data_IF_279243671563
#
_entry.id   IF_279243671563
#
_cell.length_a   1.000
_cell.length_b   1.000
_cell.length_c   1.000
_cell.angle_alpha   90.00
_cell.angle_beta   90.00
_cell.angle_gamma   90.00
#
_symmetry.space_group_name_H-M   'P 1'
#
loop_
_entity.id
_entity.type
_entity.pdbx_description
1 polymer ?
#
# COMPACT_ATOMS: atom_id res chain seq x y z
N UNK A 1 17.68 24.81 8.27
CA UNK A 1 17.34 24.34 7.05
C UNK A 1 16.15 23.73 7.19
N UNK A 2 14.67 24.33 6.32
CA UNK A 2 13.65 23.79 6.36
C UNK A 2 13.35 23.20 5.25
N UNK A 3 13.63 22.40 4.59
CA UNK A 3 13.51 20.99 3.79
C UNK A 3 12.53 20.11 3.60
N UNK A 4 11.29 20.01 4.63
CA UNK A 4 10.29 19.38 4.06
C UNK A 4 9.04 19.89 4.09
N UNK A 5 8.41 18.69 3.86
CA UNK A 5 6.45 19.00 3.34
C UNK A 5 5.84 18.66 3.86
N UNK A 6 4.69 18.86 4.81
CA UNK A 6 3.98 18.45 5.41
C UNK A 6 2.84 17.89 4.25
N UNK A 7 2.07 16.88 4.82
CA UNK A 7 0.77 16.36 4.30
C UNK A 7 -0.22 17.73 4.93
N UNK A 8 -1.14 17.57 4.01
CA UNK A 8 -1.94 18.38 4.05
C UNK A 8 -3.35 17.77 4.16
N UNK A 9 -3.54 16.44 3.96
CA UNK A 9 -4.76 15.79 4.51
C UNK A 9 -4.23 15.19 5.96
N UNK A 10 -2.90 15.49 6.86
CA UNK A 10 -3.40 15.08 7.93
C UNK A 10 -3.40 16.74 8.94
N UNK A 11 -2.76 17.54 8.06
CA UNK A 11 -3.38 18.75 8.55
C UNK A 11 -4.46 18.73 8.58
N UNK A 12 -5.27 18.85 7.65
CA UNK A 12 -7.22 18.50 7.95
C UNK A 12 -7.77 17.93 8.71
N UNK A 13 -7.01 16.61 8.87
CA UNK A 13 -7.56 15.96 9.65
C UNK A 13 -7.12 16.15 11.34
N UNK A 14 -6.05 16.88 11.43
CA UNK A 14 -5.68 17.26 13.00
C UNK A 14 -6.57 18.52 13.34
N UNK A 15 -6.57 19.56 12.13
CA UNK A 15 -7.79 20.68 12.51
C UNK A 15 -9.17 20.23 12.58
N UNK A 16 -9.48 19.11 11.66
CA UNK A 16 -11.28 18.62 12.39
C UNK A 16 -11.00 17.78 13.81
N UNK A 17 -9.97 17.25 14.04
CA UNK A 17 -10.45 16.41 15.54
C UNK A 17 -9.66 17.73 16.52
N UNK A 18 -9.69 19.03 16.27
CA UNK A 18 -9.71 20.23 17.19
C UNK A 18 -10.81 20.75 17.65
N UNK A 19 -11.61 20.42 17.21
CA UNK A 19 -12.96 20.98 17.19
C UNK A 19 -13.80 22.40 17.52
N UNK A 20 -12.08 23.27 16.35
CA UNK A 20 -12.70 24.38 16.55
C UNK A 20 -14.37 25.55 15.83
N UNK A 21 -14.34 26.47 15.95
CA UNK A 21 -15.49 27.15 14.99
C UNK A 21 -15.04 27.52 13.97
N UNK A 22 -16.46 27.53 13.03
CA UNK A 22 -15.91 27.64 11.65
C UNK A 22 -15.08 28.62 10.90
N UNK A 23 -15.05 29.75 11.81
CA UNK A 23 -14.51 30.93 11.48
C UNK A 23 -12.87 30.53 12.06
N UNK A 24 -12.00 30.07 12.57
CA UNK A 24 -10.92 29.13 12.86
C UNK A 24 -10.25 28.00 11.82
N UNK A 25 -11.42 27.34 11.95
CA UNK A 25 -11.34 26.07 10.89
C UNK A 25 -11.01 26.88 9.17
N UNK A 26 -11.42 27.79 9.19
CA UNK A 26 -11.60 28.44 7.70
C UNK A 26 -10.30 29.35 7.14
N UNK A 27 -9.79 30.30 8.63
CA UNK A 27 -8.47 30.85 8.66
C UNK A 27 -7.47 29.68 8.17
N UNK A 28 -7.47 28.46 9.59
CA UNK A 28 -6.19 27.94 9.42
C UNK A 28 -5.96 26.94 8.09
N UNK A 29 -7.11 27.12 7.55
CA UNK A 29 -7.09 26.29 6.24
C UNK A 29 -6.82 27.15 5.14
N UNK A 30 -6.62 28.48 5.23
CA UNK A 30 -6.51 29.76 4.24
C UNK A 30 -4.85 29.86 4.30
N UNK A 31 -4.43 29.50 5.56
CA UNK A 31 -2.34 29.45 6.23
C UNK A 31 -2.02 28.79 4.54
N UNK A 32 -2.59 27.78 4.20
CA UNK A 32 -2.09 26.90 2.83
C UNK A 32 -2.06 27.41 1.95
N UNK A 33 -2.85 28.35 1.21
CA UNK A 33 -3.14 29.01 0.28
C UNK A 33 -2.30 30.70 0.63
N UNK A 34 -1.88 30.59 1.66
CA UNK A 34 -1.40 32.63 1.81
C UNK A 34 -0.46 32.54 0.60
N UNK A 35 -0.90 34.02 -0.15
CA UNK A 35 0.19 34.55 -1.14
C UNK A 35 1.49 34.65 -0.51
N UNK A 36 2.07 35.31 0.83
CA UNK A 36 3.07 35.83 1.32
C UNK A 36 3.15 35.57 2.58
N UNK A 37 4.37 35.82 2.85
CA UNK A 37 4.85 35.77 4.73
C UNK A 37 4.29 36.60 5.37
N UNK A 38 3.55 37.67 5.20
CA UNK A 38 2.70 38.48 6.00
C UNK A 38 1.25 38.06 6.20
N UNK A 39 1.00 38.23 5.28
CA UNK A 39 -0.49 37.23 5.03
C UNK A 39 -0.74 36.01 5.95
N UNK A 40 0.41 35.11 6.15
CA UNK A 40 0.41 33.87 7.15
C UNK A 40 0.43 34.15 8.15
N UNK A 41 1.44 35.24 8.82
CA UNK A 41 1.23 36.11 10.18
C UNK A 41 0.05 36.73 10.41
N UNK A 42 -0.50 37.43 9.50
CA UNK A 42 -2.12 38.08 9.87
C UNK A 42 -2.84 36.84 10.05
N UNK A 43 -3.05 35.91 9.38
CA UNK A 43 -3.82 35.08 9.64
C UNK A 43 -3.90 34.29 11.28
N UNK A 44 -2.40 33.45 11.66
CA UNK A 44 -1.99 33.76 12.86
C UNK A 44 -2.38 34.09 13.95
N UNK A 45 -2.22 35.74 13.89
CA UNK A 45 -2.20 36.20 14.92
C UNK A 45 -4.09 37.00 15.22
N UNK A 46 -4.96 36.69 13.81
CA UNK A 46 -6.24 36.89 13.74
C UNK A 46 -6.85 35.47 15.06
N UNK A 47 -6.26 33.94 14.21
CA UNK A 47 -6.36 33.32 15.28
C UNK A 47 -6.04 33.08 16.85
N UNK A 48 -5.13 33.98 16.91
CA UNK A 48 -4.78 34.23 18.49
C UNK A 48 -5.50 35.13 19.05
N UNK A 49 -6.54 36.14 18.65
CA UNK A 49 -7.31 37.24 18.69
C UNK A 49 -8.36 36.33 19.12
N UNK A 50 -9.18 35.75 18.38
CA UNK A 50 -10.35 34.95 18.21
C UNK A 50 -10.79 34.33 20.06
N UNK A 51 -9.74 33.98 20.97
CA UNK A 51 -10.14 33.53 22.84
C UNK A 51 -10.67 32.72 22.66
N UNK A 52 -10.54 31.50 21.72
CA UNK A 52 -11.13 29.64 21.79
C UNK A 52 -10.34 29.08 22.56
N UNK A 53 -11.24 28.41 23.41
CA UNK A 53 -9.81 27.51 24.23
C UNK A 53 -9.18 26.83 22.89
N UNK A 54 -7.44 26.63 23.37
CA UNK A 54 -6.59 26.53 22.86
C UNK A 54 -6.35 26.71 21.30
N UNK A 55 -6.84 27.38 20.40
CA UNK A 55 -6.64 28.15 19.57
C UNK A 55 -5.35 28.87 19.20
N UNK A 56 -4.73 29.21 20.58
CA UNK A 56 -3.90 29.80 20.92
C UNK A 56 -2.64 29.27 20.74
N UNK A 57 -2.47 27.69 21.71
CA UNK A 57 -1.54 27.30 21.52
C UNK A 57 -1.76 26.17 20.41
N UNK A 58 -2.48 25.91 19.62
CA UNK A 58 -2.16 25.87 18.50
C UNK A 58 -1.74 26.84 17.39
N UNK A 59 -2.18 27.97 17.61
CA UNK A 59 -1.11 28.78 16.99
C UNK A 59 -0.06 29.11 16.92
N UNK A 60 0.31 29.07 18.20
CA UNK A 60 1.70 28.75 18.76
C UNK A 60 2.62 27.89 18.28
N UNK A 61 2.02 26.77 18.31
CA UNK A 61 2.87 25.67 17.64
C UNK A 61 2.98 26.09 16.44
N UNK A 62 2.02 26.37 15.21
CA UNK A 62 2.19 26.24 14.15
C UNK A 62 3.07 27.42 13.68
N UNK A 63 2.95 28.79 14.61
CA UNK A 63 4.41 29.75 14.31
C UNK A 63 5.40 29.39 14.51
N UNK A 64 5.64 27.90 14.84
CA UNK A 64 7.48 27.49 14.86
C UNK A 64 7.36 27.52 13.59
N UNK A 65 9.18 28.04 13.58
CA UNK A 65 9.70 28.02 11.90
C UNK A 65 9.50 27.20 10.98
N UNK A 66 10.17 25.99 11.56
CA UNK A 66 10.13 24.64 10.99
C UNK A 66 8.57 24.03 10.37
N UNK A 67 7.50 24.65 11.37
CA UNK A 67 5.93 23.53 11.49
C UNK A 67 5.96 24.36 10.10
N UNK A 68 5.78 25.82 10.18
CA UNK A 68 5.12 26.74 8.84
C UNK A 68 6.08 26.72 7.52
N UNK A 69 7.03 26.78 7.88
CA UNK A 69 7.69 26.26 6.35
C UNK A 69 6.88 25.19 5.31
N UNK A 70 7.01 24.22 6.77
CA UNK A 70 6.13 22.81 5.57
C UNK A 70 5.35 23.10 5.71
N UNK A 71 3.90 23.70 5.83
CA UNK A 71 2.61 23.66 5.21
C UNK A 71 2.48 25.02 3.79
N UNK A 72 3.16 26.03 4.12
CA UNK A 72 2.92 27.13 3.12
C UNK A 72 4.57 27.31 2.50
N UNK A 73 4.45 27.39 1.09
CA UNK A 73 5.35 27.10 0.18
C UNK A 73 6.32 28.75 0.18
N UNK A 74 5.74 30.00 0.54
CA UNK A 74 6.12 31.31 0.75
C UNK A 74 7.05 31.15 2.52
N UNK A 75 6.51 30.46 3.18
CA UNK A 75 7.33 29.96 4.43
C UNK A 75 8.95 29.05 4.22
N UNK A 76 8.73 28.26 2.97
CA UNK A 76 9.63 27.00 2.66
C UNK A 76 10.73 27.97 2.45
N UNK A 77 12.16 27.53 2.91
CA UNK A 77 13.28 27.43 1.60
C UNK A 77 13.61 26.46 0.63
N UNK A 78 12.31 25.93 0.34
CA UNK A 78 12.35 25.14 -0.55
C UNK A 78 12.31 25.51 -2.02
N UNK A 79 12.39 25.25 -3.01
CA UNK A 79 12.30 25.56 -4.33
C UNK A 79 11.54 25.32 -4.98
N UNK A 80 10.17 26.32 -5.60
CA UNK A 80 8.90 26.19 -5.72
C UNK A 80 8.60 25.52 -6.86
N UNK A 81 9.33 25.41 -8.03
CA UNK A 81 9.75 24.09 -8.39
C UNK A 81 9.79 22.26 -8.40
N UNK A 82 10.29 22.53 -6.83
CA UNK A 82 10.75 21.47 -6.14
C UNK A 82 8.97 21.08 -5.54
N UNK A 83 8.81 22.02 -4.59
CA UNK A 83 7.28 21.59 -3.40
C UNK A 83 6.56 21.92 -4.70
N UNK A 84 6.33 22.14 -5.72
CA UNK A 84 5.08 22.22 -6.56
C UNK A 84 5.45 20.33 -7.44
N UNK A 85 6.58 20.33 -7.53
CA UNK A 85 6.73 18.37 -8.33
C UNK A 85 6.03 17.70 -7.31
N UNK A 86 6.51 17.55 -5.59
CA UNK A 86 5.50 16.79 -4.98
C UNK A 86 4.30 16.76 -4.39
N UNK A 87 3.43 16.04 -4.56
CA UNK A 87 2.15 16.10 -3.97
C UNK A 87 1.82 16.09 -2.28
N UNK A 88 0.67 16.73 -1.93
CA UNK A 88 0.16 17.16 -0.84
C UNK A 88 -0.19 16.00 -0.38
N UNK A 89 -0.32 14.96 -0.60
CA UNK A 89 -1.56 13.86 -0.21
C UNK A 89 -0.57 12.56 0.42
N UNK A 90 -1.25 12.01 1.38
CA UNK A 90 -0.71 10.54 2.23
C UNK A 90 -0.41 9.78 1.87
N UNK A 91 -1.20 9.38 0.38
CA UNK A 91 -1.51 8.06 -0.36
C UNK A 91 -0.24 7.22 -0.51
N UNK A 92 0.56 7.81 -0.85
CA UNK A 92 2.06 7.36 -0.83
C UNK A 92 2.95 6.82 0.35
N UNK A 93 2.54 7.82 1.52
CA UNK A 93 3.24 7.69 2.65
C UNK A 93 2.40 6.73 3.24
N UNK A 94 1.00 6.61 3.14
CA UNK A 94 -0.03 5.67 3.78
C UNK A 94 -0.03 4.18 3.10
N UNK A 95 0.08 4.63 2.04
CA UNK A 95 0.21 2.93 1.47
C UNK A 95 1.44 2.35 1.85
N UNK A 96 2.68 3.55 1.61
CA UNK A 96 4.30 2.40 2.12
C UNK A 96 3.99 1.88 3.24
N UNK A 97 3.53 2.62 4.68
CA UNK A 97 3.21 1.96 6.11
C UNK A 97 2.37 0.80 5.44
N UNK A 98 1.26 0.99 4.82
CA UNK A 98 0.29 -0.18 5.01
C UNK A 98 0.92 -1.58 4.12
N UNK A 99 1.73 -1.32 3.26
CA UNK A 99 3.03 -2.24 2.63
C UNK A 99 3.85 -2.70 3.69
N UNK A 100 4.84 -2.22 4.43
CA UNK A 100 5.58 -2.82 4.97
C UNK A 100 4.60 -3.50 6.69
N UNK A 101 3.78 -2.71 7.37
CA UNK A 101 2.45 -3.65 7.71
C UNK A 101 2.15 -4.84 7.85
N UNK A 102 2.11 -5.21 6.81
CA UNK A 102 1.80 -6.46 5.81
C UNK A 102 2.84 -7.63 6.22
N UNK A 103 4.04 -7.43 6.45
CA UNK A 103 5.14 -8.25 7.20
C UNK A 103 4.93 -8.40 8.66
N UNK A 104 3.88 -7.61 9.13
CA UNK A 104 3.64 -7.62 10.69
C UNK A 104 4.15 -6.46 11.25
N UNK A 105 3.09 -6.26 12.43
CA UNK A 105 2.60 -5.35 13.60
C UNK A 105 3.83 -5.59 14.71
N UNK A 106 4.47 -4.78 15.27
CA UNK A 106 4.72 -4.77 16.83
C UNK A 106 6.11 -6.11 16.86
N UNK A 107 6.98 -5.70 15.88
CA UNK A 107 7.83 -6.93 16.24
C UNK A 107 9.04 -6.11 16.50
N UNK A 108 10.15 -6.72 17.17
CA UNK A 108 10.81 -6.87 17.94
C UNK A 108 12.18 -5.49 17.24
N UNK A 109 12.72 -4.65 17.79
CA UNK A 109 13.31 -3.57 17.00
C UNK A 109 14.26 -4.16 16.22
N UNK A 110 15.24 -5.20 16.46
CA UNK A 110 16.12 -5.69 15.17
C UNK A 110 15.54 -6.62 14.08
N UNK A 111 14.05 -7.40 14.39
CA UNK A 111 13.55 -7.92 13.60
C UNK A 111 12.64 -6.62 12.11
N UNK A 112 12.47 -5.75 13.00
CA UNK A 112 11.99 -4.75 12.28
C UNK A 112 12.43 -4.15 11.33
N UNK A 113 14.20 -3.97 11.84
CA UNK A 113 15.03 -3.48 10.86
C UNK A 113 15.19 -4.42 10.15
N UNK A 114 15.49 -5.73 10.02
CA UNK A 114 15.62 -6.50 8.98
C UNK A 114 14.68 -6.65 8.15
N UNK A 115 13.46 -6.40 8.60
CA UNK A 115 12.56 -6.80 7.62
C UNK A 115 11.94 -5.37 6.61
N UNK A 116 12.57 -4.19 6.87
CA UNK A 116 12.73 -2.94 6.53
C UNK A 116 13.49 -3.03 5.49
N UNK A 117 14.69 -3.43 5.78
CA UNK A 117 15.90 -3.87 4.79
C UNK A 117 15.56 -4.79 3.54
N UNK A 118 15.35 -5.87 4.13
CA UNK A 118 14.59 -6.56 2.85
C UNK A 118 13.32 -6.18 2.14
N UNK A 119 12.32 -5.17 2.71
CA UNK A 119 11.35 -4.53 1.99
C UNK A 119 12.22 -3.50 0.87
N UNK A 120 12.75 -3.04 0.47
CA UNK A 120 13.71 -2.21 0.44
C UNK A 120 14.78 -2.78 -0.41
N UNK A 121 15.42 -3.42 -0.46
CA UNK A 121 15.81 -4.60 -1.16
C UNK A 121 15.36 -5.01 -2.99
N UNK A 122 14.44 -5.33 -1.84
CA UNK A 122 13.25 -5.95 -2.77
C UNK A 122 12.32 -4.84 -4.05
N UNK A 123 11.80 -3.44 -3.45
CA UNK A 123 11.53 -2.55 -4.12
C UNK A 123 12.81 -1.85 -5.03
N UNK A 124 14.38 -1.96 -4.83
CA UNK A 124 15.06 -1.26 -5.41
C UNK A 124 15.33 -2.32 -6.52
N UNK A 125 15.49 -3.97 -6.57
CA UNK A 125 15.60 -5.59 -7.41
C UNK A 125 14.40 -5.03 -8.67
N UNK A 126 13.27 -4.33 -8.15
CA UNK A 126 11.96 -4.60 -8.93
C UNK A 126 12.59 -3.44 -10.14
N UNK A 127 12.68 -2.23 -9.60
CA UNK A 127 12.95 -1.03 -9.63
C UNK A 127 13.86 -1.19 -11.42
N UNK A 128 15.27 -1.88 -10.92
CA UNK A 128 16.09 -2.21 -11.50
C UNK A 128 15.38 -3.34 -13.02
N UNK A 129 14.85 -4.01 -12.80
CA UNK A 129 14.53 -5.05 -13.52
C UNK A 129 13.54 -4.42 -14.33
N UNK A 130 12.93 -3.27 -13.66
CA UNK A 130 11.93 -2.36 -14.61
C UNK A 130 12.74 -1.88 -15.36
N UNK A 131 13.28 -1.02 -15.24
CA UNK A 131 14.72 -0.18 -16.10
C UNK A 131 14.98 -0.83 -17.12
N UNK A 132 15.93 -1.93 -16.70
CA UNK A 132 16.52 -2.91 -17.69
C UNK A 132 15.85 -3.46 -18.16
N UNK A 133 14.49 -4.09 -18.12
CA UNK A 133 13.62 -4.89 -18.93
C UNK A 133 11.79 -3.98 -19.70
N UNK A 134 11.91 -2.74 -18.84
CA UNK A 134 11.03 -2.03 -19.31
C UNK A 134 9.58 -3.02 -19.51
N UNK A 135 9.24 -3.94 -18.72
CA UNK A 135 8.43 -4.95 -18.04
C UNK A 135 7.97 -4.43 -16.81
N UNK A 136 6.66 -4.06 -16.20
CA UNK A 136 6.45 -3.28 -15.10
C UNK A 136 5.98 -4.45 -14.18
N UNK A 137 6.97 -4.69 -13.22
CA UNK A 137 6.75 -5.68 -11.96
C UNK A 137 5.16 -6.03 -11.56
N UNK A 138 4.23 -6.52 -11.73
CA UNK A 138 2.97 -7.24 -11.04
C UNK A 138 3.45 -8.19 -10.02
N UNK A 139 2.64 -7.01 -8.98
CA UNK A 139 2.20 -7.84 -7.58
C UNK A 139 1.18 -8.59 -7.45
N UNK A 140 0.41 -9.08 -8.70
CA UNK A 140 -0.73 -9.86 -8.24
C UNK A 140 -0.16 -11.20 -9.42
N UNK A 141 -0.17 -12.60 -8.65
CA UNK A 141 0.02 -13.64 -9.34
C UNK A 141 -1.30 -13.59 -10.64
N UNK A 142 -0.71 -13.83 -12.25
CA UNK A 142 -1.22 -13.95 -12.89
C UNK A 142 -0.81 -15.04 -13.40
N UNK A 143 -0.76 -16.45 -12.45
CA UNK A 143 -0.39 -17.67 -13.05
C UNK A 143 -1.87 -18.21 -13.34
N UNK A 144 -1.65 -19.18 -14.46
CA UNK A 144 -3.13 -19.52 -14.79
C UNK A 144 -4.08 -20.02 -13.49
N UNK A 145 -3.23 -21.21 -13.27
CA UNK A 145 -4.22 -21.77 -11.50
C UNK A 145 -4.74 -20.12 -10.82
N UNK A 146 -4.56 -18.91 -10.53
CA UNK A 146 -4.85 -17.99 -10.01
C UNK A 146 -5.81 -17.55 -10.61
N UNK A 147 -5.72 -17.21 -11.89
CA UNK A 147 -6.60 -16.70 -12.98
C UNK A 147 -7.97 -17.78 -12.99
N UNK A 148 -7.76 -19.01 -12.86
CA UNK A 148 -8.98 -19.76 -12.60
C UNK A 148 -9.45 -19.79 -11.34
N UNK A 149 -8.75 -19.86 -10.03
CA UNK A 149 -9.41 -19.44 -9.14
C UNK A 149 -10.56 -18.32 -9.44
N UNK A 150 -9.45 -17.26 -9.41
CA UNK A 150 -10.30 -15.84 -9.39
C UNK A 150 -11.50 -15.97 -10.13
N UNK A 151 -11.82 -16.75 -11.43
CA UNK A 151 -12.53 -16.96 -12.12
C UNK A 151 -14.13 -17.98 -11.26
N UNK A 152 -13.79 -18.97 -10.89
CA UNK A 152 -14.44 -19.68 -10.02
C UNK A 152 -14.65 -19.00 -8.63
N UNK A 153 -14.01 -18.22 -8.32
CA UNK A 153 -14.81 -16.94 -6.95
C UNK A 153 -15.71 -16.18 -7.96
N UNK A 154 -15.40 -15.37 -8.68
CA UNK A 154 -16.10 -14.60 -9.04
C UNK A 154 -17.30 -15.38 -9.75
N UNK A 155 -17.47 -16.47 -10.23
CA UNK A 155 -18.47 -17.15 -10.29
C UNK A 155 -19.99 -17.59 -9.19
N UNK A 156 -18.96 -17.76 -8.50
CA UNK A 156 -19.71 -18.56 -6.89
C UNK A 156 -20.48 -16.91 -6.11
N UNK A 157 -19.60 -15.92 -6.38
CA UNK A 157 -20.08 -14.76 -5.67
C UNK A 157 -21.07 -14.22 -6.36
N UNK A 158 -21.76 -14.48 -8.07
CA UNK A 158 -22.51 -14.20 -8.63
C UNK A 158 -24.16 -14.86 -8.44
N UNK A 159 -23.58 -16.42 -8.39
CA UNK A 159 -24.55 -17.22 -7.84
C UNK A 159 -24.78 -17.42 -6.21
N UNK A 160 -24.59 -16.00 -5.21
CA UNK A 160 -24.38 -16.29 -4.01
C UNK A 160 -25.73 -14.70 -3.92
N UNK A 161 -25.70 -13.82 -5.22
CA UNK A 161 -26.24 -12.75 -5.31
C UNK A 161 -27.50 -13.13 -5.90
N UNK A 162 -27.58 -14.20 -6.73
CA UNK A 162 -28.92 -14.57 -7.40
C UNK A 162 -29.92 -15.27 -6.24
N UNK A 163 -29.47 -15.77 -5.29
CA UNK A 163 -30.55 -16.90 -4.35
C UNK A 163 -31.07 -15.29 -3.55
N UNK A 164 -30.75 -14.05 -3.21
CA UNK A 164 -30.91 -12.94 -2.51
C UNK A 164 -31.93 -11.65 -3.01
N UNK A 165 -32.78 -12.66 -4.06
CA UNK A 165 -34.06 -11.72 -4.67
C UNK A 165 -35.40 -11.63 -3.60
N UNK A 166 -34.94 -11.38 -2.51
CA UNK A 166 -36.49 -11.15 -1.77
C UNK A 166 -36.49 -9.42 -1.31
N UNK A 167 -36.97 -8.38 -1.65
CA UNK A 167 -37.50 -7.51 -1.85
C UNK A 167 -36.41 -6.63 -1.42
N UNK A 168 -35.99 -5.54 -2.88
CA UNK A 168 -35.90 -4.14 -2.32
C UNK A 168 -35.92 -3.28 -3.76
N UNK A 169 -37.59 -3.56 -4.12
CA UNK A 169 -37.80 -2.23 -5.03
C UNK A 169 -37.17 -0.90 -4.40
N UNK A 170 -36.17 -0.23 -5.23
CA UNK A 170 -36.26 1.20 -5.34
C UNK A 170 -36.64 1.88 -6.48
N UNK A 171 -37.62 2.68 -6.46
CA UNK A 171 -37.93 3.28 -7.72
C UNK A 171 -37.02 4.25 -8.30
N UNK A 172 -36.23 4.09 -9.03
CA UNK A 172 -35.30 4.49 -10.12
C UNK A 172 -36.02 5.62 -11.00
N UNK A 173 -36.21 6.51 -11.39
CA UNK A 173 -36.87 7.72 -12.37
C UNK A 173 -35.85 6.99 -13.41
N UNK A 174 -35.65 7.34 -14.34
CA UNK A 174 -34.78 7.00 -15.82
C UNK A 174 -34.40 8.22 -16.47
N UNK A 175 -33.32 9.21 -15.93
CA UNK A 175 -33.30 9.81 -17.02
C UNK A 175 -31.56 10.08 -16.21
N UNK A 176 -30.34 10.66 -16.94
CA UNK A 176 -28.75 11.01 -16.87
C UNK A 176 -27.83 9.57 -16.46
N UNK A 177 -28.45 8.56 -17.51
CA UNK A 177 -26.99 7.55 -17.38
C UNK A 177 -26.36 7.34 -19.12
N UNK A 178 -26.79 8.37 -19.74
CA UNK A 178 -26.50 8.73 -21.40
C UNK A 178 -25.51 9.04 -21.63
N UNK A 179 -25.71 9.95 -20.75
CA UNK A 179 -24.46 11.48 -20.76
C UNK A 179 -23.07 11.42 -20.34
N UNK A 180 -22.96 10.63 -19.83
CA UNK A 180 -21.90 10.30 -18.80
C UNK A 180 -20.84 9.37 -19.82
N UNK A 181 -21.51 8.47 -20.66
CA UNK A 181 -20.82 7.40 -21.52
C UNK A 181 -20.21 8.37 -22.87
N UNK A 182 -20.85 9.36 -23.68
CA UNK A 182 -20.19 10.13 -24.64
C UNK A 182 -19.00 10.64 -24.05
N UNK A 183 -19.26 11.41 -22.91
CA UNK A 183 -17.81 12.57 -22.70
C UNK A 183 -16.11 11.30 -22.31
N UNK A 184 -16.94 10.05 -22.42
CA UNK A 184 -15.85 9.01 -22.50
C UNK A 184 -15.03 8.55 -23.85
N UNK A 185 -15.55 8.83 -24.65
CA UNK A 185 -15.04 8.54 -26.05
C UNK A 185 -14.55 9.64 -26.72
N UNK A 186 -14.91 10.95 -26.46
CA UNK A 186 -14.03 11.55 -27.07
C UNK A 186 -12.42 12.30 -26.58
N UNK A 187 -12.46 11.56 -25.27
CA UNK A 187 -10.93 11.94 -24.89
C UNK A 187 -9.96 11.08 -25.53
N UNK A 188 -10.23 9.55 -25.58
CA UNK A 188 -9.00 8.55 -26.78
C UNK A 188 -8.95 9.23 -27.68
N UNK A 189 -9.95 9.87 -28.69
CA UNK A 189 -9.40 10.42 -30.12
C UNK A 189 -8.85 11.35 -30.33
N UNK A 190 -7.77 12.02 -29.29
CA UNK A 190 -7.15 13.12 -29.16
C UNK A 190 -5.59 13.16 -29.12
N UNK A 191 -5.17 11.88 -28.73
CA UNK A 191 -3.84 11.36 -28.53
C UNK A 191 -2.70 10.18 -29.56
N UNK A 192 -3.88 10.03 -30.55
CA UNK A 192 -3.46 9.39 -31.86
C UNK A 192 -3.48 10.11 -32.73
N UNK A 193 -2.18 10.72 -33.05
CA UNK A 193 -1.54 11.62 -33.89
C UNK A 193 -0.10 11.93 -33.72
N UNK A 194 0.78 11.16 -34.11
CA UNK A 194 2.12 11.62 -34.44
C UNK A 194 3.16 10.28 -34.51
N UNK A 195 2.45 10.04 -35.84
CA UNK A 195 3.76 8.95 -36.91
C UNK A 195 4.71 9.53 -36.93
N UNK A 196 5.84 8.84 -36.99
CA UNK A 196 7.00 9.73 -37.58
C UNK A 196 7.94 8.06 -38.01
N UNK A 197 7.32 7.51 -39.13
CA UNK A 197 8.09 6.56 -40.15
C UNK A 197 9.51 6.50 -40.44
N UNK A 198 9.86 5.71 -39.90
CA UNK A 198 11.48 5.01 -40.96
C UNK A 198 11.18 3.57 -41.04
N UNK A 199 10.83 3.26 -41.98
CA UNK A 199 11.23 1.66 -42.48
C UNK A 199 12.49 1.29 -42.84
N UNK A 200 13.44 0.08 -42.51
CA UNK A 200 14.37 -0.53 -43.41
C UNK A 200 14.08 -2.29 -43.47
N UNK A 201 13.99 -2.85 -43.86
CA UNK A 201 13.86 -4.27 -44.11
C UNK A 201 15.73 -4.82 -43.25
N UNK A 202 15.58 -5.76 -42.65
CA UNK A 202 15.54 -7.34 -43.03
C UNK A 202 15.52 -8.62 -42.54
N UNK A 203 15.49 -9.94 -43.06
CA UNK A 203 14.94 -10.80 -42.75
C UNK A 203 15.47 -11.67 -41.04
N UNK A 204 14.53 -12.90 -40.69
CA UNK A 204 14.71 -13.28 -39.46
C UNK A 204 15.99 -14.25 -39.28
N UNK A 205 16.90 -14.36 -38.84
CA UNK A 205 17.56 -15.84 -38.42
C UNK A 205 17.43 -15.52 -36.92
N UNK A 206 17.00 -17.33 -36.47
CA UNK A 206 17.21 -18.18 -35.56
C UNK A 206 18.79 -18.28 -35.16
N UNK A 207 19.21 -18.20 -33.87
CA UNK A 207 20.46 -18.48 -33.54
C UNK A 207 20.24 -18.64 -32.29
N UNK A 208 19.94 -20.22 -31.96
CA UNK A 208 20.82 -20.54 -30.60
C UNK A 208 21.70 -20.32 -30.04
N UNK A 209 22.06 -20.07 -29.17
CA UNK A 209 23.38 -20.25 -28.37
C UNK A 209 23.17 -20.02 -26.74
N UNK A 210 23.10 -21.40 -26.50
CA UNK A 210 23.08 -21.74 -25.28
C UNK A 210 24.28 -21.55 -24.49
N UNK A 211 24.74 -21.43 -23.32
CA UNK A 211 25.74 -21.80 -22.54
C UNK A 211 26.42 -20.28 -22.63
N UNK A 212 26.52 -19.24 -21.54
CA UNK A 212 27.24 -18.46 -20.56
C UNK A 212 26.93 -17.72 -20.15
N UNK A 213 26.10 -18.23 -18.52
CA UNK A 213 25.44 -18.16 -17.62
C UNK A 213 26.58 -18.13 -15.97
N UNK A 214 27.59 -18.41 -15.99
CA UNK A 214 28.65 -18.45 -15.51
C UNK A 214 29.98 -17.69 -16.07
N UNK A 215 29.82 -16.35 -15.82
CA UNK A 215 30.96 -14.85 -15.21
C UNK A 215 30.86 -14.17 -14.55
N UNK A 216 29.78 -13.48 -14.41
CA UNK A 216 29.36 -12.16 -13.59
C UNK A 216 28.61 -12.22 -12.20
N UNK A 217 28.93 -13.13 -12.00
CA UNK A 217 28.25 -13.17 -10.77
C UNK A 217 29.16 -13.08 -9.40
N UNK A 218 30.66 -12.71 -9.77
CA UNK A 218 31.59 -13.50 -8.49
C UNK A 218 32.33 -11.75 -8.32
N UNK A 219 32.06 -10.57 -8.38
CA UNK A 219 32.55 -9.25 -8.54
C UNK A 219 31.78 -8.64 -7.19
N UNK A 220 30.83 -8.71 -6.13
CA UNK A 220 31.04 -7.92 -5.25
C UNK A 220 30.46 -9.13 -3.87
N UNK A 221 31.30 -9.70 -3.87
CA UNK A 221 31.10 -10.29 -1.73
C UNK A 221 31.96 -9.81 -1.05
N UNK A 222 31.81 -8.20 -1.16
CA UNK A 222 31.88 -8.38 0.65
C UNK A 222 31.21 -8.98 1.55
N UNK A 223 32.28 -9.79 2.08
CA UNK A 223 31.97 -10.42 3.53
C UNK A 223 31.23 -9.92 4.62
N UNK A 224 30.21 -10.03 4.88
CA UNK A 224 29.46 -9.64 5.89
C UNK A 224 29.21 -11.00 6.26
N UNK A 225 29.68 -12.13 7.42
CA UNK A 225 29.54 -12.94 7.81
C UNK A 225 27.96 -13.66 7.22
N UNK A 226 27.53 -14.67 6.56
CA UNK A 226 26.17 -14.74 6.00
C UNK A 226 25.47 -16.08 7.04
N UNK A 227 27.04 -16.84 7.52
CA UNK A 227 27.03 -18.33 8.49
C UNK A 227 26.45 -17.80 9.49
N UNK A 228 26.15 -17.11 10.22
CA UNK A 228 25.39 -16.95 12.08
C UNK A 228 23.58 -16.60 10.82
N UNK A 229 23.97 -15.94 10.20
CA UNK A 229 22.07 -15.43 9.90
C UNK A 229 21.43 -16.34 9.14
N UNK A 230 21.96 -17.43 8.60
CA UNK A 230 21.27 -18.47 7.84
C UNK A 230 21.08 -19.40 8.60
N UNK A 231 21.99 -19.90 9.84
CA UNK A 231 21.86 -20.93 11.00
C UNK A 231 20.70 -20.58 11.73
N UNK A 232 20.32 -19.06 12.23
CA UNK A 232 19.03 -18.69 12.87
C UNK A 232 17.93 -19.02 11.95
N UNK A 233 17.83 -18.50 10.73
CA UNK A 233 16.70 -18.84 10.05
C UNK A 233 16.46 -20.31 9.63
N UNK A 234 17.23 -21.74 9.72
CA UNK A 234 17.24 -22.75 9.57
C UNK A 234 16.53 -23.19 10.98
N UNK A 235 17.35 -22.94 12.61
CA UNK A 235 16.64 -23.50 13.48
C UNK A 235 15.33 -22.69 13.26
N UNK A 236 14.78 -21.43 13.38
CA UNK A 236 13.73 -21.01 13.16
C UNK A 236 12.27 -22.27 12.12
N UNK A 237 12.75 -22.30 11.00
CA UNK A 237 12.35 -23.14 10.42
C UNK A 237 11.97 -24.77 10.79
N UNK A 238 13.13 -25.28 11.65
CA UNK A 238 13.14 -26.73 12.32
C UNK A 238 12.16 -26.51 13.09
N UNK A 239 12.63 -25.41 13.85
CA UNK A 239 11.11 -25.52 14.91
C UNK A 239 10.14 -25.53 14.90
N UNK A 240 9.54 -24.56 13.51
CA UNK A 240 8.10 -24.65 13.31
C UNK A 240 7.82 -26.05 12.39
N UNK A 241 8.25 -26.52 12.01
CA UNK A 241 8.22 -28.00 11.17
C UNK A 241 7.85 -29.28 12.43
N UNK A 242 8.58 -28.97 13.27
CA UNK A 242 8.14 -30.13 14.99
C UNK A 242 7.03 -29.57 15.74
N UNK A 243 6.55 -28.08 16.07
CA UNK A 243 5.34 -27.50 16.08
C UNK A 243 4.29 -28.18 15.19
N UNK A 244 4.05 -28.35 13.95
CA UNK A 244 3.37 -28.48 13.15
C UNK A 244 3.31 -30.26 13.45
N UNK A 245 4.96 -30.75 13.61
CA UNK A 245 4.37 -32.11 13.86
C UNK A 245 3.58 -32.45 15.10
N UNK A 246 3.88 -32.25 16.14
CA UNK A 246 3.14 -31.86 17.48
C UNK A 246 1.68 -31.79 17.06
N UNK A 247 0.98 -30.63 16.78
CA UNK A 247 0.28 -30.15 16.16
C UNK A 247 -0.65 -31.69 15.51
N UNK A 248 -0.25 -32.09 14.40
CA UNK A 248 -0.72 -33.12 13.47
C UNK A 248 -0.48 -34.36 14.54
N UNK A 249 0.15 -34.86 15.58
CA UNK A 249 0.75 -35.94 16.51
C UNK A 249 -1.02 -35.63 17.21
N UNK A 250 -1.14 -34.20 17.53
CA UNK A 250 -2.63 -34.27 19.33
C UNK A 250 -3.67 -34.69 17.97
N UNK A 251 -3.86 -33.66 16.68
CA UNK A 251 -4.92 -34.31 15.98
C UNK A 251 -5.34 -35.42 15.92
N UNK A 252 -4.37 -36.55 15.56
CA UNK A 252 -4.45 -38.03 15.47
C UNK A 252 -4.98 -38.48 16.53
N UNK A 253 -4.43 -38.42 17.76
CA UNK A 253 -4.88 -38.84 18.93
C UNK A 253 -5.84 -38.25 19.09
N UNK A 254 -6.69 -37.06 19.25
CA UNK A 254 -8.02 -36.31 19.50
C UNK A 254 -9.11 -37.51 18.52
N UNK A 255 -8.67 -38.06 17.22
CA UNK A 255 -9.22 -38.54 16.16
C UNK A 255 -9.09 -40.01 16.58
N UNK A 256 -8.40 -40.57 16.75
CA UNK A 256 -8.75 -42.43 17.62
C UNK A 256 -9.67 -42.27 18.99
N UNK A 257 -9.12 -41.56 19.84
CA UNK A 257 -10.22 -41.09 21.15
C UNK A 257 -11.74 -41.27 20.14
N UNK A 258 -12.06 -40.01 19.73
CA UNK A 258 -13.29 -40.36 19.15
C UNK A 258 -13.73 -41.67 18.84
N UNK A 259 -12.56 -42.17 17.69
CA UNK A 259 -13.04 -43.65 16.72
C UNK A 259 -13.16 -44.89 18.35
N UNK A 260 -12.25 -45.03 18.90
CA UNK A 260 -12.21 -45.96 20.46
C UNK A 260 -13.87 -45.52 21.17
N UNK A 261 -14.27 -44.42 21.30
CA UNK A 261 -15.64 -43.63 22.06
C UNK A 261 -16.61 -44.40 20.98
N UNK A 262 -17.10 -43.84 20.03
CA UNK A 262 -17.54 -44.18 19.05
C UNK A 262 -17.64 -45.93 18.93
N UNK A 263 -16.89 -46.89 18.82
CA UNK A 263 -16.60 -48.23 19.59
C UNK A 263 -17.16 -48.57 20.25
N UNK A 264 -16.83 -48.06 21.70
CA UNK A 264 -17.21 -48.37 22.65
C UNK A 264 -19.29 -48.08 22.73
N UNK A 265 -19.64 -46.95 22.23
CA UNK A 265 -20.83 -46.52 21.98
C UNK A 265 -21.48 -47.50 21.49
N UNK A 266 -21.29 -48.03 20.11
CA UNK A 266 -21.59 -49.55 19.22
C UNK A 266 -21.88 -50.42 19.96
N UNK A 267 -20.92 -51.17 20.41
CA UNK A 267 -21.10 -52.26 21.82
C UNK A 267 -22.15 -51.89 23.02
N UNK A 268 -22.18 -50.81 23.29
CA UNK A 268 -23.02 -50.53 24.55
C UNK A 268 -24.39 -50.74 24.17
N UNK A 269 -24.70 -50.19 22.58
CA UNK A 269 -26.11 -50.23 21.64
C UNK A 269 -25.90 -51.69 21.25
N UNK A 270 -25.72 -52.14 21.39
CA UNK A 270 -25.77 -53.71 20.70
C UNK A 270 -25.85 -54.13 19.34
N UNK A 271 -24.99 -53.19 18.50
CA UNK A 271 -24.60 -52.86 16.99
C UNK A 271 -23.27 -53.76 16.93
N UNK A 272 -23.63 -54.73 15.69
CA UNK A 272 -22.27 -55.70 15.23
C UNK A 272 -21.05 -54.78 14.96
N UNK A 273 -19.42 -54.45 15.56
CA UNK A 273 -18.44 -53.91 14.95
C UNK A 273 -18.49 -54.15 13.45
#
# INVERSE_FOLDING_TARGET
MYLFKSCIIHFQRNLFNKHFSEEIYTLAKSIITAPSFESVESILNTIKSLDEAGAKDWANYYETPWIISSLNINMSKMEHQIWRKYENNTNAAEAAHALVNKSGKQLKLLTAILNGKRHDERLLKIQEVHDFSGIPYTRRDKSDVKKQQTAINRKATKLNKSGSKISRKRKISSTNVKEKREKRLRQNNLQVTNVIEIESDNDPQDIKNEIQAESFGNMLTNEINKEPILNIELEERKMALLERQAKLRKELAEAEAIELQNRQLKINLGLPL
#
